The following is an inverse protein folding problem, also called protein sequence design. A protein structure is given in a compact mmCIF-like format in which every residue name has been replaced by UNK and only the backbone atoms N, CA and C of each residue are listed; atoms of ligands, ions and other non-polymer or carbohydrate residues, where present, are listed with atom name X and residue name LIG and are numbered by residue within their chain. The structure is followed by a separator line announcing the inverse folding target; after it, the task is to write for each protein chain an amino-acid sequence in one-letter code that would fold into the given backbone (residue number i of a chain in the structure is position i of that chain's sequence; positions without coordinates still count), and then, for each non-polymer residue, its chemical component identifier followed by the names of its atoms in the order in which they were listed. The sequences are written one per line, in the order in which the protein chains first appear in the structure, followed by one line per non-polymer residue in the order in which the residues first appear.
data_IF_996492137475
#
_entry.id   IF_996492137475
#
_cell.length_a   1.000
_cell.length_b   1.000
_cell.length_c   1.000
_cell.angle_alpha   90.00
_cell.angle_beta   90.00
_cell.angle_gamma   90.00
#
_symmetry.space_group_name_H-M   'P 1'
#
loop_
_entity.id
_entity.type
_entity.pdbx_description
1 polymer ?
#
# COMPACT_ATOMS: atom_id res chain seq x y z
N UNK A 1 14.58 -2.15 14.18
CA UNK A 1 13.25 -2.50 15.13
C UNK A 1 13.71 -2.97 16.35
N UNK A 2 15.01 -3.49 16.90
CA UNK A 2 16.07 -3.88 18.17
C UNK A 2 15.62 -2.62 18.95
N UNK A 3 15.95 -1.47 18.11
CA UNK A 3 16.06 -0.18 19.47
C UNK A 3 14.90 0.23 19.44
N UNK A 4 13.98 -0.15 18.60
CA UNK A 4 11.98 0.67 18.84
C UNK A 4 11.62 -0.12 19.98
N UNK A 5 11.75 -1.44 19.65
CA UNK A 5 11.87 -2.77 20.66
C UNK A 5 12.25 -2.22 22.07
N UNK A 6 13.18 -1.68 22.25
CA UNK A 6 13.95 -1.89 23.36
C UNK A 6 13.52 -0.62 23.85
N UNK A 7 13.55 0.43 23.47
CA UNK A 7 12.98 2.16 23.50
C UNK A 7 11.64 2.08 24.71
N UNK A 8 10.57 1.01 23.65
CA UNK A 8 9.04 1.28 24.51
C UNK A 8 9.25 0.38 25.96
N UNK A 9 9.80 -0.44 26.15
CA UNK A 9 10.37 -1.79 27.45
C UNK A 9 10.13 -0.77 28.82
N UNK A 10 11.20 0.17 28.70
CA UNK A 10 11.45 0.85 29.61
C UNK A 10 10.02 1.95 29.86
N UNK A 11 9.81 2.70 29.06
CA UNK A 11 8.67 3.60 29.00
C UNK A 11 7.28 2.49 29.58
N UNK A 12 7.18 1.32 29.59
CA UNK A 12 6.17 0.43 29.31
C UNK A 12 5.94 0.10 31.08
N UNK A 13 7.41 0.27 31.49
CA UNK A 13 7.94 -0.44 32.89
C UNK A 13 7.65 0.83 33.89
N UNK A 14 7.85 1.86 33.48
CA UNK A 14 7.76 3.13 34.03
C UNK A 14 6.39 3.42 34.56
N UNK A 15 5.61 3.70 33.30
CA UNK A 15 4.22 3.62 33.08
C UNK A 15 3.35 2.64 34.40
N UNK A 16 3.57 1.34 34.60
CA UNK A 16 3.14 0.78 35.07
C UNK A 16 3.54 0.80 36.31
N UNK A 17 4.79 0.90 36.61
CA UNK A 17 5.29 1.19 38.00
C UNK A 17 4.48 2.54 38.93
N UNK A 18 4.59 3.63 37.97
CA UNK A 18 3.88 5.19 38.69
C UNK A 18 2.58 4.94 38.64
N UNK A 19 1.98 4.24 37.83
CA UNK A 19 0.38 4.14 38.30
C UNK A 19 -0.17 2.37 38.62
N UNK A 20 0.73 2.05 39.34
CA UNK A 20 1.02 0.64 40.45
C UNK A 20 -0.27 1.16 41.53
N UNK A 21 0.24 2.38 42.31
CA UNK A 21 -0.78 2.78 43.42
C UNK A 21 -2.19 3.50 42.59
N UNK A 22 -2.97 3.65 41.59
CA UNK A 22 -4.21 4.09 41.24
C UNK A 22 -5.08 3.32 40.94
N UNK A 23 -6.41 3.12 41.68
CA UNK A 23 -7.19 2.02 41.85
C UNK A 23 -8.16 2.07 40.07
N UNK A 24 -7.48 1.00 39.27
CA UNK A 24 -8.32 1.62 37.77
C UNK A 24 -9.49 1.00 37.63
N UNK A 25 -10.47 1.88 37.39
CA UNK A 25 -11.61 1.81 36.84
C UNK A 25 -11.62 0.24 35.77
N UNK A 26 -12.82 -0.86 35.67
CA UNK A 26 -12.53 -1.96 34.97
C UNK A 26 -12.44 -1.72 33.68
N UNK A 27 -13.40 -0.39 33.10
CA UNK A 27 -13.63 -0.27 31.72
C UNK A 27 -12.05 0.85 31.25
N UNK A 28 -11.28 1.31 32.33
CA UNK A 28 -9.92 2.03 31.87
C UNK A 28 -8.90 0.72 31.77
N UNK A 29 -9.11 -0.49 32.88
CA UNK A 29 -8.10 -1.33 31.90
C UNK A 29 -8.37 -2.25 30.89
N UNK A 30 -9.58 -2.53 30.20
CA UNK A 30 -9.87 -2.87 28.91
C UNK A 30 -9.70 -2.04 28.02
N UNK A 31 -9.37 -0.32 28.46
CA UNK A 31 -9.00 0.17 27.13
C UNK A 31 -7.50 0.01 27.11
N UNK A 32 -7.14 0.08 27.81
CA UNK A 32 -5.19 -0.34 28.03
C UNK A 32 -4.79 -1.30 27.02
N UNK A 33 -5.59 -2.13 27.83
CA UNK A 33 -5.40 -3.29 27.36
C UNK A 33 -5.67 -3.07 25.59
N UNK A 34 -6.79 -3.00 25.15
CA UNK A 34 -6.93 -2.84 23.90
C UNK A 34 -6.37 -2.19 23.06
N UNK A 35 -5.10 -1.01 23.82
CA UNK A 35 -4.89 -0.15 22.99
C UNK A 35 -2.69 -0.77 22.81
N UNK A 36 -2.89 -1.63 24.02
CA UNK A 36 -1.49 -2.71 24.32
C UNK A 36 -1.75 -3.45 23.10
N UNK A 37 -2.59 -3.65 22.99
CA UNK A 37 -2.78 -5.43 21.70
C UNK A 37 -2.91 -4.88 20.60
N UNK A 38 -3.13 -3.51 20.47
CA UNK A 38 -3.19 -2.78 18.92
C UNK A 38 -1.80 -2.38 18.42
N UNK A 39 -1.07 -1.83 19.66
CA UNK A 39 0.16 -1.64 19.53
C UNK A 39 1.29 -2.48 19.15
N UNK A 40 1.30 -3.66 19.56
CA UNK A 40 1.70 -4.72 19.95
C UNK A 40 1.43 -5.16 18.39
N UNK A 41 0.45 -5.40 18.00
CA UNK A 41 0.47 -6.11 16.76
C UNK A 41 1.25 -5.10 15.43
N UNK A 42 0.75 -3.80 15.58
CA UNK A 42 1.28 -2.66 14.78
C UNK A 42 2.79 -2.74 15.00
N UNK A 43 3.52 -3.14 15.71
CA UNK A 43 5.00 -3.35 16.41
C UNK A 43 5.62 -4.64 15.60
N UNK A 44 4.72 -5.55 15.46
CA UNK A 44 4.97 -6.94 14.94
C UNK A 44 5.00 -6.51 13.20
N UNK A 45 4.27 -6.05 12.90
CA UNK A 45 3.72 -5.63 11.51
C UNK A 45 5.44 -4.85 11.15
N UNK A 46 5.59 -3.58 11.88
CA UNK A 46 6.39 -2.87 11.50
C UNK A 46 7.54 -3.78 11.06
N UNK A 47 7.55 -4.46 12.67
CA UNK A 47 8.98 -5.48 12.37
C UNK A 47 9.39 -6.37 11.24
N UNK A 48 8.28 -6.88 10.63
CA UNK A 48 7.84 -7.76 9.42
C UNK A 48 8.19 -6.81 7.91
N UNK A 49 7.74 -5.25 7.92
CA UNK A 49 8.18 -4.98 6.84
C UNK A 49 9.33 -4.45 7.19
N UNK A 50 10.47 -3.84 8.12
CA UNK A 50 11.44 -3.42 8.15
C UNK A 50 12.51 -4.26 7.74
N UNK A 51 12.37 -5.70 7.17
CA UNK A 51 13.58 -5.74 6.18
C UNK A 51 13.58 -5.31 4.78
N UNK A 52 12.38 -5.57 4.48
CA UNK A 52 12.24 -4.87 3.29
C UNK A 52 12.85 -3.69 2.95
N UNK A 53 12.42 -2.53 4.21
CA UNK A 53 12.99 -1.47 4.17
C UNK A 53 14.41 -1.20 4.35
N UNK A 54 15.03 -2.34 5.06
CA UNK A 54 16.66 -2.29 5.51
C UNK A 54 17.26 -2.24 4.23
N UNK A 55 16.26 -3.47 2.95
CA UNK A 55 17.31 -4.00 1.80
C UNK A 55 17.15 -2.89 1.09
N UNK A 56 15.63 -1.91 1.17
CA UNK A 56 15.95 -0.89 0.52
C UNK A 56 16.68 0.61 0.43
N UNK A 57 17.25 0.79 1.73
CA UNK A 57 17.99 1.39 1.75
C UNK A 57 19.19 0.81 1.74
N UNK A 58 19.64 -0.07 2.52
CA UNK A 58 21.19 -0.56 2.00
C UNK A 58 21.66 -1.20 0.86
N UNK A 59 20.56 -1.45 -0.01
CA UNK A 59 21.03 -2.06 -1.58
C UNK A 59 21.04 -1.19 -2.84
N UNK A 60 22.17 -0.27 -3.65
CA UNK A 60 21.84 0.31 -4.57
C UNK A 60 21.65 -0.56 -5.90
N UNK A 61 21.93 -1.54 -6.10
CA UNK A 61 21.08 -2.28 -6.81
C UNK A 61 19.19 -3.02 -5.99
N UNK A 62 18.96 -2.78 -5.33
CA UNK A 62 18.00 -3.47 -5.18
C UNK A 62 17.26 -1.86 -5.04
N UNK A 63 17.28 -0.91 -4.86
CA UNK A 63 16.86 0.65 -5.38
C UNK A 63 16.24 0.25 -6.89
N UNK A 64 17.60 0.61 -7.71
CA UNK A 64 17.64 0.07 -8.92
C UNK A 64 16.42 -0.46 -9.28
N UNK A 65 16.56 -1.96 -9.22
CA UNK A 65 15.54 -2.94 -9.72
C UNK A 65 14.31 -2.62 -9.04
N UNK A 66 13.92 -2.14 -8.29
CA UNK A 66 12.63 -1.56 -7.51
C UNK A 66 11.87 -0.40 -8.47
N UNK A 67 12.80 0.73 -8.41
CA UNK A 67 12.32 1.73 -9.22
C UNK A 67 11.97 1.38 -10.61
N UNK A 68 12.70 -0.11 -11.25
CA UNK A 68 11.86 -0.32 -12.72
C UNK A 68 11.05 -0.67 -12.55
N UNK A 69 10.82 -1.34 -11.66
CA UNK A 69 9.68 -2.55 -11.44
C UNK A 69 8.24 -1.15 -11.18
N UNK A 70 8.59 -0.44 -10.43
CA UNK A 70 7.53 0.31 -9.98
C UNK A 70 7.11 1.33 -11.53
N UNK A 71 8.01 1.78 -12.00
CA UNK A 71 7.96 2.63 -13.37
C UNK A 71 7.12 1.82 -14.45
N UNK A 72 7.87 0.34 -14.53
CA UNK A 72 6.81 -0.12 -14.93
C UNK A 72 5.39 -0.83 -15.10
N UNK A 73 5.02 -0.56 -13.69
CA UNK A 73 3.85 -0.90 -13.22
C UNK A 73 3.34 0.13 -13.20
N UNK A 74 3.20 1.41 -12.86
CA UNK A 74 3.25 2.87 -13.70
C UNK A 74 2.95 2.89 -15.43
N UNK A 75 3.62 2.61 -16.21
CA UNK A 75 3.69 2.92 -17.18
C UNK A 75 2.59 2.19 -18.42
N UNK A 76 2.23 0.88 -17.41
CA UNK A 76 1.35 -0.58 -18.15
C UNK A 76 0.09 0.15 -17.83
N UNK A 77 -0.39 0.85 -16.43
CA UNK A 77 -1.30 1.56 -15.86
C UNK A 77 -2.02 2.72 -17.16
N UNK A 78 -0.77 3.07 -17.00
CA UNK A 78 -0.84 4.64 -17.93
C UNK A 78 -1.42 4.08 -19.81
N UNK A 79 -0.58 2.79 -20.00
CA UNK A 79 -0.62 2.49 -21.43
C UNK A 79 -2.45 1.77 -21.64
N UNK A 80 -2.76 0.95 -20.55
CA UNK A 80 -4.37 0.58 -20.51
C UNK A 80 -5.55 1.71 -20.57
N UNK A 81 -5.12 2.79 -19.42
CA UNK A 81 -6.15 3.98 -19.64
C UNK A 81 -6.34 4.25 -20.86
N UNK A 82 -4.84 4.67 -21.82
CA UNK A 82 -4.56 5.16 -23.10
C UNK A 82 -5.85 4.57 -24.32
N UNK A 83 -5.37 3.47 -24.15
CA UNK A 83 -5.90 2.11 -24.87
C UNK A 83 -7.66 1.93 -24.77
N UNK A 84 -8.26 2.34 -23.54
CA UNK A 84 -9.66 2.52 -23.22
C UNK A 84 -10.49 3.24 -23.95
N UNK A 85 -9.81 4.50 -23.57
CA UNK A 85 -9.78 6.11 -24.10
C UNK A 85 -9.43 6.12 -25.70
N UNK A 86 -8.75 5.51 -26.46
CA UNK A 86 -8.82 5.20 -28.08
C UNK A 86 -10.17 4.18 -28.44
N UNK A 87 -10.53 3.39 -27.86
CA UNK A 87 -11.49 2.36 -27.80
C UNK A 87 -12.50 3.09 -27.78
N UNK A 88 -12.90 3.93 -26.74
CA UNK A 88 -13.90 4.87 -26.80
C UNK A 88 -14.96 5.61 -27.77
N UNK A 89 -13.41 5.78 -28.53
CA UNK A 89 -13.43 7.21 -29.71
C UNK A 89 -13.63 6.76 -30.61
N UNK A 90 -13.68 5.75 -31.32
CA UNK A 90 -13.53 5.25 -32.46
C UNK A 90 -14.92 4.84 -33.06
N UNK A 91 -15.32 5.88 -33.54
CA UNK A 91 -16.92 5.99 -34.32
C UNK A 91 -17.37 5.20 -35.23
N UNK A 92 -18.28 4.20 -35.46
CA UNK A 92 -18.50 3.12 -36.67
C UNK A 92 -19.05 4.32 -37.95
N UNK A 93 -17.68 4.56 -38.82
CA UNK A 93 -17.62 4.74 -39.57
C UNK A 93 -17.45 3.50 -41.12
N UNK A 94 -18.95 2.93 -41.20
CA UNK A 94 -18.45 2.20 -42.10
C UNK A 94 -20.25 1.38 -42.29
N UNK A 95 -20.76 2.82 -42.62
CA UNK A 95 -21.91 2.61 -43.31
C UNK A 95 -22.02 4.15 -44.59
N UNK A 96 -22.41 3.57 -45.89
CA UNK A 96 -22.44 4.19 -47.35
C UNK A 96 -20.74 3.71 -47.90
N UNK A 97 -21.09 2.90 -48.33
CA UNK A 97 -21.22 3.49 -50.30
C UNK A 97 -20.80 1.62 -50.96
N UNK A 98 -22.18 1.25 -51.30
CA UNK A 98 -22.97 1.80 -52.86
C UNK A 98 -24.30 0.54 -52.86
N UNK A 99 -25.46 0.81 -53.33
CA UNK A 99 -26.45 0.61 -53.71
C UNK A 99 -27.00 0.76 -55.18
N UNK A 100 -26.63 0.20 -55.88
CA UNK A 100 -26.85 0.40 -57.83
C UNK A 100 -26.39 1.52 -58.47
N UNK A 101 -26.54 1.69 -60.48
CA UNK A 101 -27.29 0.57 -60.73
C UNK A 101 -26.45 0.19 -61.71
N UNK A 102 -26.71 -1.48 -62.18
CA UNK A 102 -26.13 -1.92 -63.43
C UNK A 102 -27.04 -1.72 -64.75
N UNK A 103 -26.84 -0.80 -65.38
CA UNK A 103 -26.66 -1.23 -66.92
C UNK A 103 -26.10 -1.26 -67.98
N UNK A 104 -26.42 -1.35 -69.12
CA UNK A 104 -25.81 -1.90 -70.44
C UNK A 104 -24.64 -2.85 -70.72
N UNK A 105 -25.40 -3.90 -71.54
CA UNK A 105 -25.14 -3.89 -72.43
C UNK A 105 -26.80 -4.83 -73.49
#
# INVERSE_FOLDING_TARGET
VYLLSTVWYPLDTMYLTITASIVKTSDRVAIENFIRYLALNFFIFLNSCSLFYVHLLASKRFRHEFKELFLNLFKHNQNNMELQVRSAKTPNHRQQINTLPNNTE
#
